data_IF_235249489870
#
_entry.id   IF_235249489870
#
_cell.length_a   1.000
_cell.length_b   1.000
_cell.length_c   1.000
_cell.angle_alpha   90.00
_cell.angle_beta   90.00
_cell.angle_gamma   90.00
#
_symmetry.space_group_name_H-M   'P 1'
#
loop_
_entity.id
_entity.type
_entity.pdbx_description
1 polymer ?
#
# COMPACT_ATOMS: atom_id res chain seq x y z
N UNK A 1 -4.86 -18.63 39.15
CA UNK A 1 -4.54 -19.67 37.86
C UNK A 1 -5.15 -19.83 36.69
N UNK A 2 -6.48 -19.73 36.63
CA UNK A 2 -7.27 -19.80 35.30
C UNK A 2 -6.75 -18.09 34.07
N UNK A 3 -6.24 -17.55 34.91
CA UNK A 3 -6.13 -15.69 33.80
C UNK A 3 -4.74 -16.23 33.28
N UNK A 4 -3.93 -17.11 33.45
CA UNK A 4 -2.90 -16.94 32.55
C UNK A 4 -3.57 -18.32 30.93
N UNK A 5 -4.23 -19.00 31.34
CA UNK A 5 -4.62 -20.06 30.15
C UNK A 5 -5.79 -19.25 29.15
N UNK A 6 -6.47 -18.35 30.08
CA UNK A 6 -7.12 -17.65 28.99
C UNK A 6 -5.97 -16.62 27.98
N UNK A 7 -5.23 -16.11 28.32
CA UNK A 7 -4.14 -14.69 27.74
C UNK A 7 -3.75 -15.91 26.61
N UNK A 8 -3.04 -16.51 26.97
CA UNK A 8 -2.40 -17.12 25.74
C UNK A 8 -3.48 -17.87 24.49
N UNK A 9 -4.48 -18.14 24.95
CA UNK A 9 -5.60 -19.03 24.01
C UNK A 9 -5.81 -17.88 22.87
N UNK A 10 -5.89 -16.71 23.40
CA UNK A 10 -6.55 -15.39 22.82
C UNK A 10 -5.31 -14.89 21.72
N UNK A 11 -3.93 -15.03 22.34
CA UNK A 11 -2.61 -14.80 21.81
C UNK A 11 -2.36 -15.60 20.65
N UNK A 12 -3.04 -17.05 20.53
CA UNK A 12 -2.49 -18.14 19.25
C UNK A 12 -3.60 -17.72 18.59
N UNK A 13 -5.28 -17.26 19.07
CA UNK A 13 -6.04 -16.87 18.09
C UNK A 13 -5.96 -15.79 16.94
N UNK A 14 -5.54 -14.64 17.67
CA UNK A 14 -4.85 -13.31 17.26
C UNK A 14 -3.33 -13.98 16.31
N UNK A 15 -3.01 -14.70 16.44
CA UNK A 15 -1.83 -15.03 15.28
C UNK A 15 -2.07 -16.05 14.20
N UNK A 16 -3.39 -16.85 14.80
CA UNK A 16 -3.84 -17.55 13.73
C UNK A 16 -4.33 -16.41 13.11
N UNK A 17 -5.21 -16.12 13.42
CA UNK A 17 -6.04 -14.86 12.28
C UNK A 17 -5.27 -14.08 11.61
N UNK A 18 -4.38 -13.59 12.07
CA UNK A 18 -3.35 -12.97 11.34
C UNK A 18 -2.49 -13.52 10.23
N UNK A 19 -2.46 -15.01 10.32
CA UNK A 19 -1.40 -15.57 9.53
C UNK A 19 -3.03 -16.01 8.12
N UNK A 20 -4.00 -16.16 8.39
CA UNK A 20 -5.39 -16.07 7.61
C UNK A 20 -5.13 -14.75 7.24
N UNK A 21 -4.89 -13.29 7.43
CA UNK A 21 -5.40 -12.42 6.82
C UNK A 21 -3.78 -12.66 5.96
N UNK A 22 -2.76 -13.02 6.21
CA UNK A 22 -1.79 -12.73 5.43
C UNK A 22 -1.86 -13.94 3.99
N UNK A 23 -2.64 -14.76 4.30
CA UNK A 23 -2.91 -16.20 3.15
C UNK A 23 -3.88 -15.38 2.48
N UNK A 24 -5.13 -14.25 2.83
CA UNK A 24 -5.95 -13.90 1.83
C UNK A 24 -4.77 -12.86 1.11
N UNK A 25 -4.25 -12.07 1.52
CA UNK A 25 -3.46 -10.85 1.23
C UNK A 25 -2.70 -11.33 0.04
N UNK A 26 -2.37 -12.33 -0.08
CA UNK A 26 -1.42 -13.16 -0.97
C UNK A 26 -1.73 -13.84 -2.09
N UNK A 27 -3.01 -14.48 -1.78
CA UNK A 27 -4.20 -14.57 -2.77
C UNK A 27 -4.72 -13.52 -3.51
N UNK A 28 -5.06 -12.61 -3.27
CA UNK A 28 -5.13 -10.95 -3.70
C UNK A 28 -4.38 -10.47 -4.51
N UNK A 29 -2.99 -11.12 -3.93
CA UNK A 29 -2.00 -9.99 -4.74
C UNK A 29 -1.55 -11.00 -6.20
N UNK A 30 -1.94 -12.31 -5.61
CA UNK A 30 -1.65 -13.29 -6.99
C UNK A 30 -2.61 -13.31 -8.11
N UNK A 31 -3.99 -13.30 -7.67
CA UNK A 31 -5.21 -12.49 -8.18
C UNK A 31 -4.58 -10.71 -9.13
N UNK A 32 -4.13 -10.51 -8.18
CA UNK A 32 -3.91 -9.21 -8.89
C UNK A 32 -2.55 -9.24 -10.08
N UNK A 33 -1.40 -9.85 -9.66
CA UNK A 33 -0.52 -10.15 -10.28
C UNK A 33 -0.92 -10.40 -11.89
N UNK A 34 -1.97 -11.37 -11.51
CA UNK A 34 -2.88 -12.26 -13.12
C UNK A 34 -3.47 -11.02 -13.90
N UNK A 35 -4.30 -10.13 -13.19
CA UNK A 35 -5.32 -9.22 -14.25
C UNK A 35 -4.56 -7.82 -14.33
N UNK A 36 -3.51 -7.60 -13.70
CA UNK A 36 -2.53 -6.08 -14.09
C UNK A 36 -2.33 -6.52 -15.71
N UNK A 37 -2.82 -5.76 -16.12
CA UNK A 37 -1.67 -5.42 -18.06
C UNK A 37 -0.52 -5.48 -17.71
N UNK A 38 0.05 -6.38 -18.74
CA UNK A 38 1.03 -6.64 -19.37
C UNK A 38 1.68 -5.68 -18.66
N UNK A 39 3.14 -5.80 -18.35
CA UNK A 39 4.42 -4.61 -18.03
C UNK A 39 4.95 -4.27 -19.59
N UNK A 40 5.05 -5.40 -20.48
CA UNK A 40 4.92 -4.45 -22.06
C UNK A 40 4.27 -3.84 -22.94
N UNK A 41 2.82 -3.37 -21.73
CA UNK A 41 1.90 -2.75 -22.81
C UNK A 41 1.77 -1.70 -21.88
N UNK A 42 2.04 -1.29 -21.12
CA UNK A 42 2.87 -0.08 -19.85
C UNK A 42 3.30 1.03 -20.45
N UNK A 43 3.44 1.95 -20.95
CA UNK A 43 4.06 3.10 -21.38
C UNK A 43 5.14 3.81 -19.81
N UNK A 44 6.29 3.48 -19.52
CA UNK A 44 7.03 3.56 -18.54
C UNK A 44 6.94 2.55 -17.69
N UNK A 45 7.96 2.98 -16.32
CA UNK A 45 8.39 1.79 -15.19
C UNK A 45 7.00 1.16 -15.04
N UNK A 46 7.25 -0.31 -14.60
CA UNK A 46 6.05 -0.77 -14.53
C UNK A 46 5.71 -0.83 -12.84
N UNK A 47 6.00 0.36 -11.89
CA UNK A 47 5.89 0.71 -10.61
C UNK A 47 5.06 -0.21 -9.89
N UNK A 48 3.81 -0.28 -10.33
CA UNK A 48 2.81 -1.04 -9.77
C UNK A 48 2.95 -2.68 -9.34
N UNK A 49 4.07 -3.35 -10.83
CA UNK A 49 4.28 -4.60 -10.56
C UNK A 49 5.29 -4.68 -9.05
N UNK A 50 6.22 -3.79 -9.07
CA UNK A 50 7.06 -4.00 -8.42
C UNK A 50 6.78 -3.71 -6.88
N UNK A 51 5.75 -2.77 -6.56
CA UNK A 51 5.05 -3.08 -5.49
C UNK A 51 4.12 -4.37 -5.19
N UNK A 52 3.58 -4.79 -6.00
CA UNK A 52 2.64 -6.23 -6.24
C UNK A 52 3.04 -7.38 -5.44
N UNK A 53 4.51 -7.29 -5.70
CA UNK A 53 5.87 -8.00 -5.83
C UNK A 53 6.32 -7.84 -4.26
N UNK A 54 5.94 -7.07 -3.52
CA UNK A 54 6.46 -6.45 -2.32
C UNK A 54 5.46 -6.89 -1.72
N UNK A 55 4.46 -6.53 -1.82
CA UNK A 55 3.35 -6.79 -1.04
C UNK A 55 3.02 -8.93 -0.96
N UNK A 56 3.55 -9.65 -1.87
CA UNK A 56 3.39 -11.19 -2.05
C UNK A 56 4.65 -11.19 -0.95
N UNK A 57 5.86 -10.58 -1.33
CA UNK A 57 7.00 -10.78 -0.27
C UNK A 57 6.66 -10.78 1.30
N UNK A 58 5.62 -9.15 1.73
CA UNK A 58 5.19 -8.88 2.59
C UNK A 58 4.21 -9.72 3.26
N UNK A 59 3.65 -10.74 2.42
CA UNK A 59 2.61 -11.65 2.87
C UNK A 59 3.19 -12.85 3.29
N UNK A 60 3.98 -13.23 2.40
CA UNK A 60 4.64 -14.91 2.72
C UNK A 60 5.50 -14.64 4.04
N UNK A 61 6.27 -13.88 4.13
CA UNK A 61 6.99 -13.62 5.38
C UNK A 61 5.78 -13.03 6.84
N UNK A 62 4.61 -12.85 6.15
CA UNK A 62 3.90 -12.73 7.91
C UNK A 62 3.78 -14.22 7.81
N UNK A 63 3.05 -14.85 6.90
CA UNK A 63 2.53 -16.65 7.35
C UNK A 63 3.56 -16.98 8.07
N UNK A 64 5.04 -16.65 7.02
CA UNK A 64 5.98 -17.61 7.91
C UNK A 64 6.31 -16.87 9.86
N UNK A 65 6.32 -15.49 9.56
CA UNK A 65 6.30 -14.92 11.10
C UNK A 65 5.29 -15.62 11.92
N UNK A 66 3.89 -15.64 11.64
CA UNK A 66 3.01 -15.88 12.36
C UNK A 66 2.36 -17.13 12.52
N UNK A 67 2.80 -18.34 11.76
CA UNK A 67 2.77 -20.21 11.74
C UNK A 67 3.69 -20.14 12.85
N UNK A 68 5.43 -19.28 12.76
CA UNK A 68 6.30 -20.08 13.89
C UNK A 68 6.05 -19.49 15.46
N UNK A 69 6.00 -20.59 16.67
CA UNK A 69 6.09 -19.99 17.85
C UNK A 69 6.92 -19.06 18.10
N UNK A 70 8.26 -18.80 17.83
CA UNK A 70 9.48 -18.00 18.08
C UNK A 70 10.19 -17.54 16.53
N UNK A 71 9.37 -15.99 16.48
CA UNK A 71 10.30 -16.01 15.08
C UNK A 71 11.86 -15.27 15.39
N UNK A 72 12.54 -16.01 14.26
CA UNK A 72 13.89 -15.31 14.95
C UNK A 72 14.10 -13.84 14.46
N UNK A 73 15.19 -13.63 14.82
CA UNK A 73 15.34 -11.44 15.02
C UNK A 73 15.91 -11.23 13.24
N UNK A 74 16.21 -11.57 12.71
CA UNK A 74 16.55 -11.22 11.04
C UNK A 74 15.07 -11.59 10.16
N UNK A 75 13.99 -11.84 10.92
CA UNK A 75 12.83 -12.77 10.08
C UNK A 75 11.93 -11.70 10.59
N UNK A 76 11.59 -11.13 11.89
CA UNK A 76 11.32 -9.90 12.70
C UNK A 76 11.59 -8.72 11.64
N UNK A 77 12.90 -7.92 11.69
CA UNK A 77 13.64 -7.47 11.04
C UNK A 77 12.77 -7.41 9.65
N UNK A 78 13.19 -8.19 9.03
CA UNK A 78 12.55 -8.38 7.32
C UNK A 78 11.45 -8.04 7.26
N UNK A 79 9.95 -8.63 8.15
CA UNK A 79 9.43 -7.94 8.27
C UNK A 79 8.64 -6.77 8.75
N UNK A 80 9.29 -6.19 9.58
CA UNK A 80 9.05 -4.90 10.24
C UNK A 80 9.57 -3.90 9.10
N UNK A 81 10.61 -4.07 7.87
CA UNK A 81 11.15 -3.60 6.81
C UNK A 81 9.94 -3.75 5.72
N UNK A 82 9.96 -4.77 5.27
CA UNK A 82 8.79 -4.34 4.77
C UNK A 82 7.03 -4.12 4.85
N UNK A 83 6.73 -4.12 6.27
CA UNK A 83 5.26 -3.58 6.81
C UNK A 83 5.49 -2.06 6.82
N UNK A 84 6.78 -1.68 6.86
CA UNK A 84 7.46 -0.38 6.56
C UNK A 84 7.00 0.07 5.01
N UNK A 85 7.64 -0.63 4.02
CA UNK A 85 7.55 -0.74 2.64
C UNK A 85 6.22 -0.61 2.21
N UNK A 86 5.27 -1.50 2.53
CA UNK A 86 3.81 -1.43 2.34
C UNK A 86 3.08 -0.81 3.22
N UNK A 87 3.27 0.46 4.22
CA UNK A 87 2.71 1.38 4.63
C UNK A 87 2.98 3.15 3.61
N UNK A 88 4.32 3.08 3.41
CA UNK A 88 4.70 4.37 2.94
C UNK A 88 4.65 4.37 1.16
N UNK A 89 5.17 2.90 0.51
CA UNK A 89 5.45 3.35 -1.33
C UNK A 89 3.66 2.74 -1.92
N UNK A 90 2.63 1.94 -1.39
CA UNK A 90 1.93 1.81 -2.56
C UNK A 90 1.10 2.75 -3.16
N UNK A 91 0.86 4.10 -2.25
CA UNK A 91 0.28 5.20 -2.76
C UNK A 91 1.11 6.26 -3.88
N UNK A 92 2.05 6.80 -3.45
CA UNK A 92 3.35 7.07 -4.49
C UNK A 92 3.47 6.18 -5.30
N UNK A 93 3.58 4.75 -5.40
CA UNK A 93 3.86 4.20 -6.31
C UNK A 93 2.81 3.90 -7.60
N UNK A 94 1.74 4.26 -7.21
CA UNK A 94 0.44 4.07 -7.81
C UNK A 94 0.14 5.18 -8.48
N UNK A 95 0.77 6.57 -7.77
CA UNK A 95 0.66 7.90 -8.54
C UNK A 95 1.45 8.02 -9.23
N UNK A 96 2.50 7.76 -9.20
CA UNK A 96 3.55 7.96 -10.17
C UNK A 96 3.44 6.94 -11.82
N UNK A 97 2.65 5.88 -11.33
CA UNK A 97 2.09 5.23 -12.25
C UNK A 97 1.14 5.44 -13.42
N UNK A 98 -0.04 6.29 -12.28
CA UNK A 98 -1.19 6.45 -13.34
C UNK A 98 -0.71 8.15 -13.81
N UNK A 99 -0.12 9.04 -13.00
CA UNK A 99 0.25 10.34 -13.49
C UNK A 99 1.17 10.36 -14.73
N UNK A 100 2.38 9.13 -14.82
CA UNK A 100 3.27 9.09 -16.40
C UNK A 100 2.47 8.24 -17.10
N UNK A 101 1.38 7.42 -16.91
CA UNK A 101 0.65 6.79 -18.26
C UNK A 101 -0.18 7.37 -18.78
N UNK A 102 -0.75 8.76 -17.69
CA UNK A 102 -1.37 9.75 -18.19
C UNK A 102 -1.21 11.03 -18.44
N UNK A 103 0.02 11.27 -19.10
CA UNK A 103 0.80 12.30 -19.00
C UNK A 103 0.14 13.45 -20.17
N UNK A 104 0.23 12.68 -20.89
CA UNK A 104 -0.48 13.54 -22.48
C UNK A 104 -1.44 14.23 -22.18
N UNK A 105 -2.61 13.57 -20.89
CA UNK A 105 -3.81 14.05 -20.79
C UNK A 105 -3.54 15.45 -19.58
N UNK A 106 -3.04 15.01 -18.43
CA UNK A 106 -2.70 15.98 -17.29
C UNK A 106 -1.45 16.84 -17.65
N UNK A 107 -0.49 16.86 -18.72
CA UNK A 107 0.27 17.79 -18.54
C UNK A 107 0.32 19.06 -19.60
N UNK A 108 -1.02 18.90 -20.10
CA UNK A 108 -1.26 19.99 -20.86
C UNK A 108 -2.57 21.29 -19.70
N UNK A 109 -2.75 20.27 -18.97
CA UNK A 109 -3.95 20.63 -17.83
C UNK A 109 -2.94 21.45 -16.50
N UNK A 110 -1.78 20.67 -15.96
CA UNK A 110 -0.60 21.32 -14.61
C UNK A 110 0.06 22.18 -14.81
N UNK A 111 1.36 21.66 -15.60
CA UNK A 111 2.53 22.81 -15.75
C UNK A 111 3.16 21.90 -17.17
N UNK A 112 3.24 23.28 -18.10
CA UNK A 112 3.48 22.57 -19.39
C UNK A 112 5.45 22.95 -19.37
N UNK A 113 6.34 21.99 -19.56
CA UNK A 113 7.92 21.93 -19.62
C UNK A 113 7.93 20.87 -18.42
N UNK A 114 7.32 20.61 -17.40
CA UNK A 114 8.25 19.83 -15.95
C UNK A 114 7.11 18.57 -16.02
N UNK A 115 6.57 18.07 -16.90
CA UNK A 115 5.75 17.21 -16.74
C UNK A 115 5.98 15.73 -15.94
N UNK A 116 7.21 15.25 -16.42
CA UNK A 116 7.12 13.81 -15.90
C UNK A 116 8.00 14.06 -14.55
N UNK A 117 8.60 15.30 -13.89
CA UNK A 117 8.96 15.31 -12.89
C UNK A 117 8.48 15.09 -11.55
N UNK A 118 6.66 15.70 -12.01
CA UNK A 118 6.17 15.31 -10.76
C UNK A 118 5.64 14.00 -10.67
N UNK A 119 5.42 12.98 -11.61
CA UNK A 119 5.27 11.56 -11.42
C UNK A 119 6.55 10.97 -10.43
N UNK A 120 7.99 11.58 -10.70
CA UNK A 120 8.85 10.80 -9.86
C UNK A 120 8.98 11.85 -8.66
N UNK A 121 8.43 12.88 -8.51
CA UNK A 121 8.66 13.42 -6.82
C UNK A 121 7.72 12.16 -5.86
N UNK A 122 7.03 11.93 -6.74
CA UNK A 122 5.89 10.94 -5.63
C UNK A 122 6.61 9.89 -5.19
N UNK A 123 7.55 9.14 -5.79
CA UNK A 123 8.54 8.14 -5.41
C UNK A 123 9.41 9.05 -4.54
N UNK A 124 9.95 10.22 -5.14
CA UNK A 124 11.17 10.68 -4.34
C UNK A 124 10.54 11.17 -2.52
N UNK A 125 9.12 11.59 -2.39
CA UNK A 125 8.66 11.70 -1.14
C UNK A 125 8.07 10.00 -0.71
N UNK A 126 7.71 9.47 -0.90
CA UNK A 126 8.05 8.13 -0.36
C UNK A 126 9.21 7.55 -0.07
N UNK A 127 10.34 7.58 -1.21
CA UNK A 127 12.15 7.83 -0.26
C UNK A 127 12.28 7.90 0.58
N UNK A 128 11.89 9.65 1.20
CA UNK A 128 11.85 10.44 1.70
C UNK A 128 11.25 9.64 3.31
N UNK A 129 9.97 9.76 3.40
CA UNK A 129 9.65 8.60 4.02
C UNK A 129 9.89 7.53 4.80
N UNK A 130 10.22 6.99 4.13
CA UNK A 130 10.91 5.27 4.30
C UNK A 130 12.25 5.93 5.03
N UNK A 131 13.30 6.46 4.59
CA UNK A 131 14.30 7.20 5.17
C UNK A 131 14.42 7.85 6.81
N UNK A 132 13.18 8.65 6.58
CA UNK A 132 12.65 9.46 8.28
C UNK A 132 12.17 8.19 8.90
N UNK A 133 11.32 7.56 8.57
CA UNK A 133 10.66 6.49 9.42
C UNK A 133 12.09 5.52 10.06
N UNK A 134 13.05 4.89 8.96
CA UNK A 134 14.48 4.23 9.39
C UNK A 134 14.86 5.44 10.56
N UNK A 135 14.90 6.16 10.13
CA UNK A 135 16.35 7.59 11.13
C UNK A 135 15.41 7.52 12.37
N UNK A 136 14.20 7.58 12.52
CA UNK A 136 13.29 7.50 13.52
C UNK A 136 12.75 6.62 14.10
N UNK A 137 13.59 5.36 14.15
CA UNK A 137 13.24 4.21 14.35
C UNK A 137 12.40 3.92 15.93
N UNK A 138 13.73 4.45 16.50
CA UNK A 138 13.35 4.55 17.81
C UNK A 138 12.14 4.70 18.69
N UNK A 139 11.62 3.94 19.81
CA UNK A 139 10.13 4.11 20.46
C UNK A 139 10.13 5.57 20.90
N UNK A 140 11.10 6.30 20.95
CA UNK A 140 10.67 7.60 21.94
C UNK A 140 10.41 8.79 20.50
N UNK A 141 11.29 8.36 19.21
CA UNK A 141 10.90 9.44 18.25
C UNK A 141 10.06 8.72 17.07
N UNK A 142 9.43 7.38 17.36
CA UNK A 142 9.09 7.05 16.26
C UNK A 142 7.53 7.58 15.88
N UNK A 143 6.95 8.34 16.39
CA UNK A 143 6.16 9.49 16.02
C UNK A 143 6.23 10.37 14.95
N UNK A 144 7.42 10.82 15.07
CA UNK A 144 7.74 11.77 13.99
C UNK A 144 7.69 11.30 12.84
N UNK A 145 7.92 9.98 12.41
CA UNK A 145 8.25 9.27 11.70
C UNK A 145 6.96 8.54 10.74
N UNK A 146 6.05 8.90 11.81
CA UNK A 146 4.48 8.23 11.47
C UNK A 146 3.94 9.59 11.11
N UNK A 147 4.29 10.84 11.62
CA UNK A 147 3.75 12.00 11.21
C UNK A 147 4.17 12.22 9.82
N UNK A 148 5.04 11.69 9.71
CA UNK A 148 5.79 12.57 8.18
C UNK A 148 5.06 11.58 7.06
N UNK A 149 5.59 10.11 7.67
CA UNK A 149 5.07 9.11 6.85
C UNK A 149 3.13 8.99 6.47
N UNK A 150 2.26 10.13 7.16
CA UNK A 150 1.19 10.52 7.72
C UNK A 150 0.76 11.60 6.44
N UNK A 151 1.23 12.85 6.77
CA UNK A 151 1.67 13.97 5.67
C UNK A 151 2.11 13.87 4.59
N UNK A 152 3.21 12.64 4.07
CA UNK A 152 3.47 12.21 2.31
C UNK A 152 1.85 11.81 1.99
N UNK A 153 1.53 10.73 2.48
CA UNK A 153 0.72 9.68 2.38
C UNK A 153 -0.74 10.83 1.62
N UNK A 154 -0.96 11.52 2.79
CA UNK A 154 -2.36 12.50 2.51
C UNK A 154 -2.00 13.40 1.78
N UNK A 155 -0.99 13.72 1.07
CA UNK A 155 -0.23 14.72 -0.04
C UNK A 155 -0.79 13.88 -1.36
N UNK A 156 -0.07 12.41 -1.11
CA UNK A 156 -0.44 11.84 -2.00
C UNK A 156 -1.72 10.99 -3.06
N UNK A 157 -2.36 10.85 -1.23
CA UNK A 157 -3.92 10.69 -1.80
C UNK A 157 -4.50 12.07 -2.19
N UNK A 158 -4.71 12.93 -1.93
CA UNK A 158 -4.78 14.24 -2.49
C UNK A 158 -4.39 14.42 -4.18
N UNK A 159 -3.07 14.32 -4.11
CA UNK A 159 -2.80 13.87 -6.08
C UNK A 159 -3.60 12.84 -6.44
N UNK A 160 -4.03 12.07 -5.99
CA UNK A 160 -4.58 10.83 -6.54
C UNK A 160 -5.86 11.04 -6.79
N UNK A 161 -6.71 11.72 -5.57
CA UNK A 161 -7.93 12.55 -5.94
C UNK A 161 -8.25 13.27 -7.13
N UNK A 162 -6.83 14.92 -6.93
CA UNK A 162 -6.93 15.73 -8.16
C UNK A 162 -6.79 14.59 -9.84
N UNK A 163 -5.97 14.06 -9.83
CA UNK A 163 -5.71 12.93 -10.87
C UNK A 163 -6.47 11.73 -11.60
N UNK A 164 -7.69 11.30 -10.65
CA UNK A 164 -9.01 10.68 -10.55
C UNK A 164 -10.23 11.72 -11.41
N UNK A 165 -10.38 12.77 -10.76
CA UNK A 165 -10.88 13.60 -10.93
C UNK A 165 -11.12 14.15 -12.60
N UNK A 166 -9.66 14.66 -13.19
CA UNK A 166 -9.61 14.96 -14.28
C UNK A 166 -9.18 13.61 -15.40
N UNK A 167 -9.41 12.78 -14.97
CA UNK A 167 -9.37 11.44 -15.79
C UNK A 167 -11.13 10.36 -15.89
N UNK A 168 -11.42 11.33 -14.73
CA UNK A 168 -12.54 10.37 -14.64
C UNK A 168 -12.52 9.00 -14.22
N UNK A 169 -11.33 8.45 -13.75
CA UNK A 169 -11.00 7.36 -13.10
C UNK A 169 -11.93 7.09 -11.61
N UNK A 170 -12.76 6.25 -11.88
CA UNK A 170 -13.84 5.74 -10.52
C UNK A 170 -12.86 5.15 -9.39
N UNK A 171 -12.41 4.13 -10.28
CA UNK A 171 -11.55 3.56 -9.09
C UNK A 171 -10.50 3.74 -8.34
N UNK A 172 -10.05 5.11 -9.08
CA UNK A 172 -8.82 5.79 -8.53
C UNK A 172 -9.13 6.39 -7.10
N UNK A 173 -10.59 7.22 -7.37
CA UNK A 173 -11.36 8.04 -6.36
C UNK A 173 -11.74 7.19 -5.08
N UNK A 174 -12.09 5.47 -5.68
CA UNK A 174 -12.47 5.06 -4.52
C UNK A 174 -11.02 4.56 -3.65
N UNK A 175 -10.34 4.12 -4.63
CA UNK A 175 -8.35 3.93 -3.91
C UNK A 175 -8.42 5.07 -2.94
N UNK A 176 -8.73 6.00 -3.05
CA UNK A 176 -8.73 7.73 -2.00
C UNK A 176 -9.59 7.06 -0.80
N UNK A 177 -11.05 6.68 -1.23
CA UNK A 177 -11.70 6.65 -0.03
C UNK A 177 -11.23 5.48 1.05
N UNK A 178 -10.98 4.14 0.28
CA UNK A 178 -10.21 2.53 1.00
C UNK A 178 -8.68 3.64 1.54
N UNK A 179 -8.13 3.90 0.89
CA UNK A 179 -6.76 4.36 1.39
C UNK A 179 -6.85 5.84 3.01
N UNK A 180 -7.81 6.07 2.86
CA UNK A 180 -8.69 6.60 4.19
C UNK A 180 -8.94 6.22 5.18
N UNK A 181 -9.73 5.09 4.66
CA UNK A 181 -10.27 4.00 5.87
C UNK A 181 -9.67 3.24 6.52
N UNK A 182 -8.78 3.04 5.62
CA UNK A 182 -7.34 1.55 6.29
C UNK A 182 -6.62 2.89 7.22
N UNK A 183 -6.30 4.09 6.78
CA UNK A 183 -5.28 4.98 7.63
C UNK A 183 -6.01 5.39 8.94
N UNK A 184 -7.33 6.13 9.08
CA UNK A 184 -8.06 6.51 9.98
C UNK A 184 -9.12 5.94 10.74
N UNK A 185 -9.49 5.22 9.80
CA UNK A 185 -10.76 4.44 10.69
C UNK A 185 -10.44 2.89 11.31
N UNK A 186 -9.42 2.47 10.57
CA UNK A 186 -9.48 0.70 10.60
C UNK A 186 -8.44 0.98 12.49
N UNK A 187 -7.24 1.97 12.56
CA UNK A 187 -6.61 1.90 13.98
C UNK A 187 -7.79 2.05 14.58
N UNK A 188 -8.46 3.05 14.87
CA UNK A 188 -9.46 3.53 15.92
C UNK A 188 -10.18 2.17 16.11
N UNK A 189 -11.12 1.39 14.99
CA UNK A 189 -12.11 0.43 15.19
C UNK A 189 -11.18 -0.82 16.00
N UNK A 190 -9.59 -1.04 15.60
CA UNK A 190 -8.57 -1.85 15.73
C UNK A 190 -8.91 -1.99 17.38
N UNK A 191 -8.28 -1.26 17.75
CA UNK A 191 -8.49 -0.18 19.47
C UNK A 191 -9.60 -0.51 19.95
N UNK A 192 -10.51 0.15 19.57
CA UNK A 192 -12.34 0.19 20.26
C UNK A 192 -12.74 -1.64 20.21
N UNK A 193 -12.11 -2.20 19.18
CA UNK A 193 -12.49 -4.22 19.46
C UNK A 193 -11.44 -4.97 19.94
N UNK A 194 -10.44 -4.58 20.12
CA UNK A 194 -8.98 -5.24 20.48
C UNK A 194 -8.61 -6.04 19.25
N UNK A 195 -9.03 -5.97 18.21
CA UNK A 195 -8.71 -6.05 16.97
C UNK A 195 -7.05 -6.27 16.84
N UNK A 196 -6.47 -7.67 16.46
CA UNK A 196 -4.98 -6.97 16.11
C UNK A 196 -4.56 -6.39 14.79
N UNK A 197 -4.04 -4.89 14.84
CA UNK A 197 -3.36 -4.00 13.98
C UNK A 197 -2.79 -4.71 12.71
N UNK A 198 -2.18 -6.05 13.16
CA UNK A 198 -1.80 -6.55 11.94
C UNK A 198 -2.58 -7.30 10.84
N UNK A 199 -3.71 -7.71 11.44
CA UNK A 199 -4.80 -8.49 10.84
C UNK A 199 -5.46 -7.51 10.13
N UNK A 200 -5.81 -6.82 10.51
CA UNK A 200 -7.04 -4.91 10.10
C UNK A 200 -6.28 -4.46 8.78
N UNK A 201 -4.87 -4.23 9.29
CA UNK A 201 -4.14 -3.52 8.33
C UNK A 201 -3.67 -4.35 7.29
N UNK A 202 -3.31 -5.91 6.82
CA UNK A 202 -3.55 -6.83 6.21
C UNK A 202 -4.78 -6.72 5.00
N UNK A 203 -5.96 -7.04 5.83
CA UNK A 203 -6.94 -6.60 5.30
C UNK A 203 -7.18 -5.66 4.22
N UNK A 204 -7.24 -4.60 4.90
CA UNK A 204 -7.06 -3.44 4.56
C UNK A 204 -5.94 -3.01 2.97
N UNK A 205 -4.94 -3.62 3.24
CA UNK A 205 -4.19 -4.13 1.96
C UNK A 205 -4.94 -4.71 0.96
N UNK A 206 -5.57 -5.89 1.35
CA UNK A 206 -5.91 -6.82 0.08
C UNK A 206 -7.28 -5.85 -0.72
N UNK A 207 -8.32 -4.72 0.13
CA UNK A 207 -9.41 -3.83 -0.44
C UNK A 207 -8.53 -2.99 -1.11
N UNK A 208 -7.47 -2.45 -1.03
CA UNK A 208 -6.49 -1.43 -1.57
C UNK A 208 -6.05 -2.10 -2.65
N UNK A 209 -5.68 -3.36 -2.99
CA UNK A 209 -4.90 -4.01 -4.47
C UNK A 209 -6.00 -4.12 -5.38
N UNK A 210 -7.19 -4.27 -4.81
CA UNK A 210 -8.08 -4.38 -5.86
C UNK A 210 -8.50 -3.03 -6.60
N UNK A 211 -8.70 -2.08 -5.67
CA UNK A 211 -8.67 -1.11 -6.35
C UNK A 211 -7.80 -0.74 -7.20
N UNK A 212 -6.22 -0.66 -6.66
CA UNK A 212 -5.10 -0.84 -7.88
C UNK A 212 -5.49 -1.26 -9.06
N UNK A 213 -5.47 -2.60 -8.68
CA UNK A 213 -5.33 -3.14 -10.07
C UNK A 213 -6.84 -2.88 -11.51
N UNK A 214 -7.91 -2.20 -10.97
CA UNK A 214 -8.82 -1.50 -11.47
C UNK A 214 -8.76 -0.36 -12.30
N UNK A 215 -7.95 0.73 -11.19
CA UNK A 215 -7.59 1.52 -11.46
C UNK A 215 -6.38 1.75 -12.62
N UNK A 216 -5.10 0.97 -12.78
CA UNK A 216 -4.30 0.77 -13.74
C UNK A 216 -5.03 0.05 -14.58
N UNK A 217 -5.72 -0.45 -14.94
CA UNK A 217 -6.17 -1.41 -16.04
C UNK A 217 -7.39 -0.25 -16.90
N UNK A 218 -8.40 0.82 -15.97
CA UNK A 218 -9.15 1.44 -16.51
C UNK A 218 -8.06 2.54 -16.77
N UNK A 219 -7.21 3.09 -16.10
CA UNK A 219 -6.28 4.12 -17.20
C UNK A 219 -5.39 3.56 -17.95
N UNK A 220 -5.23 1.91 -18.47
CA UNK A 220 -5.08 1.69 -19.87
C UNK A 220 -5.73 1.54 -20.83
N UNK A 221 -6.80 1.06 -20.41
CA UNK A 221 -8.13 0.91 -21.45
C UNK A 221 -8.67 2.35 -22.02
N UNK A 222 -7.94 3.39 -21.49
CA UNK A 222 -8.25 4.91 -21.61
C UNK A 222 -6.97 5.14 -23.03
N UNK A 223 -6.50 5.06 -22.60
CA UNK A 223 -5.17 5.10 -23.60
C UNK A 223 -5.02 4.04 -24.59
N UNK A 224 -5.79 2.96 -24.73
CA UNK A 224 -5.97 2.47 -26.18
C UNK A 224 -7.11 2.50 -26.74
N UNK A 225 -8.05 3.38 -26.21
CA UNK A 225 -9.02 4.25 -26.96
C UNK A 225 -8.56 5.35 -27.90
N UNK A 226 -7.88 6.18 -27.27
CA UNK A 226 -6.94 7.24 -27.77
C UNK A 226 -5.93 6.86 -29.21
N UNK A 227 -5.60 5.67 -28.61
CA UNK A 227 -3.94 5.68 -29.81
C UNK A 227 -4.80 4.67 -31.25
N UNK A 228 -6.25 4.62 -31.45
CA UNK A 228 -6.85 4.41 -32.75
C UNK A 228 -7.73 5.52 -32.93
#
# INVERSE_FOLDING_TARGET
MCTAHSSTMNQQLSRVATCIGHVVLAAVTGWSLKYLPSPSSTLGVPVVYILLWCLLAYSVLGIVRFSHPQPGSALRLLYDQLALVTKVCPLPFLNAQLYLQQLEQLGNLFFPGTERGLGYAFLLMALGAFVVCNVFRDLNRRHIGEHVATGVLLLNALGLGVVAGATGNYWASGLVVSFVSKHFLLPVLAERYQIPHALLYTYGLSFYEIFVVNAVADAQALMNIKSR
#
